data_IF_959695551904
#
_entry.id   IF_959695551904
#
_cell.length_a   1.000
_cell.length_b   1.000
_cell.length_c   1.000
_cell.angle_alpha   90.00
_cell.angle_beta   90.00
_cell.angle_gamma   90.00
#
_symmetry.space_group_name_H-M   'P 1'
#
loop_
_entity.id
_entity.type
_entity.pdbx_description
1 polymer ?
#
# COMPACT_ATOMS: atom_id res chain seq x y z
N UNK A 1 59.59 -63.33 65.25
CA UNK A 1 58.26 -62.78 64.31
C UNK A 1 57.40 -61.82 64.21
N UNK A 2 57.90 -60.97 63.34
CA UNK A 2 57.07 -61.19 61.93
C UNK A 2 55.37 -60.01 62.36
N UNK A 3 55.17 -59.04 61.46
CA UNK A 3 55.19 -59.13 60.40
C UNK A 3 54.62 -57.67 59.64
N UNK A 4 55.42 -57.02 58.57
CA UNK A 4 54.95 -56.28 57.55
C UNK A 4 53.51 -55.44 57.66
N UNK A 5 53.59 -54.50 57.44
CA UNK A 5 53.28 -53.95 56.00
C UNK A 5 51.73 -53.88 55.69
N UNK A 6 51.24 -52.50 55.18
CA UNK A 6 51.28 -51.96 53.72
C UNK A 6 50.87 -50.71 53.97
N UNK A 7 51.65 -49.44 52.82
CA UNK A 7 51.22 -48.34 52.84
C UNK A 7 50.12 -48.71 51.26
N UNK A 8 49.52 -47.49 50.94
CA UNK A 8 49.04 -47.04 50.03
C UNK A 8 46.93 -47.15 49.29
N UNK A 9 46.98 -46.07 49.52
CA UNK A 9 45.95 -45.27 48.29
C UNK A 9 44.96 -46.03 47.43
N UNK A 10 44.14 -45.14 48.34
CA UNK A 10 42.73 -44.74 47.62
C UNK A 10 42.80 -45.06 46.41
N UNK A 11 41.87 -46.05 45.36
CA UNK A 11 41.65 -45.76 44.47
C UNK A 11 39.93 -45.77 44.06
N UNK A 12 39.41 -44.36 43.79
CA UNK A 12 38.51 -44.50 43.55
C UNK A 12 38.02 -44.79 42.24
N UNK A 13 37.65 -45.95 42.20
CA UNK A 13 37.06 -46.85 40.94
C UNK A 13 35.75 -45.97 40.50
N UNK A 14 36.07 -45.07 39.80
CA UNK A 14 34.94 -44.53 38.75
C UNK A 14 34.63 -45.58 37.60
N UNK A 15 33.21 -46.00 38.08
CA UNK A 15 32.89 -47.03 37.25
C UNK A 15 32.20 -46.06 35.69
N UNK A 16 32.67 -47.29 34.51
CA UNK A 16 32.74 -46.61 33.07
C UNK A 16 31.25 -46.70 32.76
N UNK A 17 30.02 -47.31 33.51
CA UNK A 17 28.71 -46.98 33.38
C UNK A 17 28.22 -45.31 33.52
N UNK A 18 28.89 -45.24 34.85
CA UNK A 18 28.06 -43.49 34.71
C UNK A 18 29.02 -42.23 33.62
N UNK A 19 29.96 -42.23 33.20
CA UNK A 19 30.47 -41.59 32.43
C UNK A 19 30.00 -41.72 31.21
N UNK A 20 29.52 -43.11 30.44
CA UNK A 20 28.73 -43.13 29.11
C UNK A 20 27.34 -42.35 29.66
N UNK A 21 26.68 -43.20 30.40
CA UNK A 21 25.60 -41.99 30.80
C UNK A 21 25.15 -40.92 30.76
N UNK A 22 26.38 -40.05 31.23
CA UNK A 22 26.41 -38.47 30.99
C UNK A 22 26.99 -37.70 29.91
N UNK A 23 27.40 -38.70 29.19
CA UNK A 23 28.21 -38.14 27.68
C UNK A 23 26.68 -38.37 26.97
N UNK A 24 25.82 -39.34 27.19
CA UNK A 24 25.01 -39.52 26.57
C UNK A 24 23.80 -38.40 26.91
N UNK A 25 23.44 -37.59 27.83
CA UNK A 25 23.11 -36.85 28.19
C UNK A 25 23.38 -35.26 27.65
N UNK A 26 24.45 -35.66 27.86
CA UNK A 26 24.93 -34.00 26.89
C UNK A 26 24.60 -34.13 25.59
N UNK A 27 25.15 -35.09 25.02
CA UNK A 27 24.42 -35.08 23.74
C UNK A 27 23.09 -35.01 23.61
N UNK A 28 22.35 -35.59 24.03
CA UNK A 28 20.79 -35.29 24.15
C UNK A 28 20.69 -33.41 23.95
N UNK A 29 21.03 -33.16 25.12
CA UNK A 29 21.21 -31.27 25.34
C UNK A 29 21.58 -30.90 24.45
N UNK A 30 22.77 -30.81 23.79
CA UNK A 30 23.50 -30.41 22.38
C UNK A 30 22.44 -30.50 21.13
N UNK A 31 21.67 -32.29 20.93
CA UNK A 31 21.02 -31.88 19.60
C UNK A 31 19.48 -31.52 20.07
N UNK A 32 19.16 -31.08 21.38
CA UNK A 32 17.90 -30.43 21.69
C UNK A 32 18.28 -29.12 21.77
N UNK A 33 19.24 -28.70 21.56
CA UNK A 33 19.33 -27.21 22.27
C UNK A 33 20.13 -26.90 20.45
N UNK A 34 20.42 -27.46 19.09
CA UNK A 34 20.70 -27.12 18.32
C UNK A 34 19.50 -27.35 17.38
N UNK A 35 18.80 -28.35 17.57
CA UNK A 35 16.78 -28.27 17.20
C UNK A 35 16.14 -27.16 17.72
N UNK A 36 16.00 -26.45 18.71
CA UNK A 36 15.51 -25.61 19.38
C UNK A 36 15.99 -24.41 18.27
N UNK A 37 17.42 -24.42 18.54
CA UNK A 37 18.12 -22.78 18.03
C UNK A 37 17.26 -22.96 15.92
N UNK A 38 17.50 -23.76 15.41
CA UNK A 38 17.17 -24.55 14.27
C UNK A 38 15.44 -23.90 14.37
N UNK A 39 14.91 -24.44 14.96
CA UNK A 39 13.16 -23.50 15.30
C UNK A 39 13.09 -22.28 15.23
N UNK A 40 14.17 -21.72 16.13
CA UNK A 40 13.96 -19.89 16.48
C UNK A 40 14.48 -19.79 15.65
N UNK A 41 15.51 -19.51 14.40
CA UNK A 41 16.38 -19.29 13.40
C UNK A 41 15.01 -19.20 12.54
N UNK A 42 14.52 -20.18 12.06
CA UNK A 42 13.25 -20.61 11.01
C UNK A 42 12.35 -19.88 10.92
N UNK A 43 11.76 -19.68 12.59
CA UNK A 43 10.91 -18.53 13.06
C UNK A 43 11.16 -17.05 12.96
N UNK A 44 12.39 -16.71 13.42
CA UNK A 44 12.57 -15.55 12.80
C UNK A 44 12.59 -14.96 11.20
N UNK A 45 12.98 -15.70 10.57
CA UNK A 45 12.85 -15.95 8.77
C UNK A 45 11.72 -15.82 8.61
N UNK A 46 10.56 -16.86 9.11
CA UNK A 46 9.67 -16.88 8.35
C UNK A 46 8.87 -15.17 9.06
N UNK A 47 9.46 -14.93 10.27
CA UNK A 47 8.65 -13.81 10.41
C UNK A 47 8.91 -12.50 9.64
N UNK A 48 10.33 -12.55 9.32
CA UNK A 48 10.75 -11.20 8.65
C UNK A 48 10.66 -11.38 7.04
N UNK A 49 10.23 -12.43 6.81
CA UNK A 49 9.67 -13.00 5.53
C UNK A 49 7.94 -12.12 5.34
N UNK A 50 7.27 -12.76 6.31
CA UNK A 50 6.06 -12.28 6.64
C UNK A 50 6.10 -10.56 6.69
N UNK A 51 6.98 -10.21 7.61
CA UNK A 51 6.76 -8.27 7.54
C UNK A 51 7.03 -7.64 6.19
N UNK A 52 8.01 -8.25 5.57
CA UNK A 52 9.01 -7.99 4.31
C UNK A 52 7.58 -7.78 3.42
N UNK A 53 7.58 -8.90 3.10
CA UNK A 53 6.16 -9.17 1.92
C UNK A 53 4.54 -8.19 2.26
N UNK A 54 4.64 -7.70 3.62
CA UNK A 54 3.30 -7.11 3.93
C UNK A 54 3.60 -5.39 4.24
N UNK A 55 4.90 -5.35 4.09
CA UNK A 55 5.15 -4.17 4.06
C UNK A 55 4.52 -3.51 2.46
N UNK A 56 3.83 -2.43 2.83
CA UNK A 56 2.74 -1.70 1.68
C UNK A 56 3.93 -0.60 1.31
N UNK A 57 4.36 -0.19 -0.01
CA UNK A 57 4.77 0.78 -0.52
C UNK A 57 3.76 1.62 -1.83
N UNK A 58 3.96 2.43 -1.37
CA UNK A 58 3.13 3.73 -2.64
C UNK A 58 3.81 3.63 -3.70
N UNK A 59 2.67 3.40 -4.64
CA UNK A 59 2.53 3.67 -5.71
C UNK A 59 2.79 4.59 -6.71
N UNK A 60 3.41 4.73 -7.83
CA UNK A 60 3.64 5.49 -8.59
C UNK A 60 2.74 5.92 -9.46
N UNK A 61 2.21 6.71 -9.36
CA UNK A 61 0.73 7.27 -10.52
C UNK A 61 1.50 8.44 -11.67
N UNK A 62 1.09 8.11 -12.74
CA UNK A 62 1.19 9.15 -13.76
C UNK A 62 0.29 9.36 -14.86
N UNK A 63 -0.08 10.72 -14.80
CA UNK A 63 -1.02 11.04 -16.09
C UNK A 63 -0.77 10.64 -17.22
N UNK A 64 -1.24 10.08 -18.34
CA UNK A 64 -0.93 9.58 -19.19
C UNK A 64 -1.58 10.31 -20.90
N UNK A 65 -3.23 10.54 -20.55
CA UNK A 65 -3.79 11.03 -21.42
C UNK A 65 -5.05 11.52 -20.72
N UNK A 66 -5.54 12.97 -21.60
CA UNK A 66 -6.35 13.41 -20.83
C UNK A 66 -7.46 13.80 -21.98
N UNK A 67 -8.79 13.42 -21.81
CA UNK A 67 -9.97 13.53 -22.91
C UNK A 67 -11.12 13.87 -22.28
N UNK A 68 -11.70 14.80 -23.44
CA UNK A 68 -12.95 15.07 -22.99
C UNK A 68 -13.83 14.38 -23.43
N UNK A 69 -14.49 13.77 -22.94
CA UNK A 69 -15.90 12.85 -23.52
C UNK A 69 -17.23 13.55 -23.33
N UNK A 70 -17.32 14.71 -22.89
CA UNK A 70 -18.81 14.97 -23.04
C UNK A 70 -18.69 16.71 -22.36
N UNK A 71 -19.61 17.91 -22.67
CA UNK A 71 -20.21 18.96 -21.74
C UNK A 71 -21.94 18.64 -21.92
N UNK A 72 -22.67 18.13 -20.68
CA UNK A 72 -23.84 17.57 -20.95
C UNK A 72 -24.54 18.67 -20.11
N UNK A 73 -25.11 19.94 -20.71
CA UNK A 73 -25.75 21.57 -20.85
C UNK A 73 -27.38 20.79 -19.86
N UNK A 74 -27.98 21.08 -18.82
CA UNK A 74 -29.02 20.86 -18.07
C UNK A 74 -29.60 22.55 -18.24
N UNK A 75 -30.71 22.40 -18.88
CA UNK A 75 -31.37 23.62 -19.31
C UNK A 75 -32.83 23.94 -18.47
N UNK A 76 -33.17 24.24 -17.11
CA UNK A 76 -34.57 24.14 -16.84
C UNK A 76 -34.98 25.92 -16.54
N UNK A 77 -36.17 25.53 -17.15
CA UNK A 77 -36.98 26.76 -17.55
C UNK A 77 -38.71 27.23 -16.70
N UNK A 78 -38.38 28.39 -15.85
CA UNK A 78 -39.00 29.39 -16.94
C UNK A 78 -37.84 30.83 -17.23
N UNK A 79 -37.09 31.06 -16.44
CA UNK A 79 -35.58 32.05 -16.64
C UNK A 79 -34.51 31.73 -16.53
N UNK A 80 -33.72 30.57 -17.20
CA UNK A 80 -32.61 30.05 -17.76
C UNK A 80 -31.82 30.05 -16.37
N UNK A 81 -31.51 28.92 -15.54
CA UNK A 81 -30.61 28.47 -15.35
C UNK A 81 -30.06 27.36 -16.11
N UNK A 82 -28.34 27.42 -17.01
CA UNK A 82 -27.96 26.34 -17.70
C UNK A 82 -26.27 25.59 -16.51
N UNK A 83 -26.77 24.26 -16.24
CA UNK A 83 -26.07 23.17 -15.83
C UNK A 83 -25.14 23.04 -16.68
N UNK A 84 -23.82 23.25 -16.81
CA UNK A 84 -22.83 22.72 -17.58
C UNK A 84 -22.08 21.61 -16.77
N UNK A 85 -22.17 20.02 -16.82
CA UNK A 85 -21.36 19.39 -16.74
C UNK A 85 -20.49 18.93 -17.25
N UNK A 86 -18.75 18.83 -16.85
CA UNK A 86 -17.79 18.53 -18.11
C UNK A 86 -17.12 17.02 -17.80
N UNK A 87 -17.69 16.23 -18.77
CA UNK A 87 -16.66 14.44 -18.06
C UNK A 87 -15.74 14.41 -19.27
N UNK A 88 -14.86 14.04 -18.69
CA UNK A 88 -13.13 13.96 -18.77
C UNK A 88 -13.16 12.58 -18.72
N UNK A 89 -12.50 12.29 -19.43
CA UNK A 89 -11.70 10.58 -19.35
C UNK A 89 -10.38 11.02 -19.38
N UNK A 90 -9.84 9.69 -18.33
CA UNK A 90 -8.33 10.17 -17.61
C UNK A 90 -7.83 8.86 -18.02
N UNK A 91 -6.65 8.85 -18.26
CA UNK A 91 -6.06 7.43 -18.48
C UNK A 91 -4.73 7.75 -17.18
N UNK A 92 -4.17 6.60 -16.41
CA UNK A 92 -3.32 7.02 -15.87
C UNK A 92 -2.35 5.69 -15.63
N UNK A 93 -0.92 5.85 -16.44
CA UNK A 93 -0.41 4.95 -15.71
C UNK A 93 0.34 4.71 -14.39
N UNK A 94 -0.15 3.36 -13.61
CA UNK A 94 -0.02 2.94 -12.34
C UNK A 94 1.26 1.60 -12.04
N UNK A 95 2.34 2.76 -11.17
CA UNK A 95 3.68 1.78 -10.99
C UNK A 95 3.40 1.05 -9.44
N UNK A 96 3.44 -0.05 -9.74
CA UNK A 96 2.99 -0.61 -8.70
C UNK A 96 4.49 -1.40 -7.97
N UNK A 97 5.12 -0.84 -6.94
CA UNK A 97 6.38 -1.37 -6.08
C UNK A 97 6.07 -2.67 -5.57
N UNK A 98 4.84 -3.22 -5.14
CA UNK A 98 5.10 -4.09 -4.06
C UNK A 98 4.71 -5.37 -4.75
N UNK A 99 5.20 -6.52 -3.75
CA UNK A 99 5.46 -8.23 -4.62
C UNK A 99 3.59 -8.45 -4.56
N UNK A 100 2.74 -7.88 -4.14
CA UNK A 100 1.62 -8.18 -4.05
C UNK A 100 1.23 -7.70 -5.36
N UNK A 101 0.07 -8.63 -6.10
CA UNK A 101 -0.79 -7.73 -7.46
C UNK A 101 -2.03 -7.43 -6.40
N UNK A 102 -2.63 -6.38 -7.34
CA UNK A 102 -3.83 -5.74 -6.64
C UNK A 102 -5.38 -5.51 -7.54
N UNK A 103 -6.15 -6.54 -7.46
CA UNK A 103 -6.93 -6.48 -8.35
C UNK A 103 -8.00 -5.64 -7.38
N UNK A 104 -7.98 -4.47 -8.34
CA UNK A 104 -9.46 -3.64 -7.76
C UNK A 104 -10.78 -3.31 -8.44
N UNK A 105 -11.51 -3.64 -7.58
CA UNK A 105 -13.27 -2.93 -8.47
C UNK A 105 -13.57 -1.78 -8.61
N UNK A 106 -14.28 -1.23 -8.83
CA UNK A 106 -14.43 0.28 -8.94
C UNK A 106 -14.35 1.02 -7.80
N UNK A 107 -13.74 1.94 -8.14
CA UNK A 107 -13.60 2.61 -7.05
C UNK A 107 -13.87 4.46 -7.07
N UNK A 108 -14.21 5.13 -5.82
CA UNK A 108 -14.75 6.44 -5.84
C UNK A 108 -13.43 7.44 -5.59
N UNK A 109 -14.01 8.83 -6.40
CA UNK A 109 -12.79 9.55 -6.02
C UNK A 109 -14.04 11.05 -6.26
N UNK A 110 -13.79 11.80 -4.84
CA UNK A 110 -14.11 13.22 -4.71
C UNK A 110 -13.16 14.03 -5.26
N UNK A 111 -13.73 15.27 -6.15
CA UNK A 111 -12.80 16.26 -6.16
C UNK A 111 -12.95 17.84 -5.77
N UNK A 112 -12.30 18.05 -4.53
CA UNK A 112 -12.52 19.36 -3.95
C UNK A 112 -11.89 20.36 -4.57
N UNK A 113 -12.98 21.79 -4.53
CA UNK A 113 -11.75 23.00 -4.79
C UNK A 113 -12.16 23.25 -3.00
N UNK A 114 -10.77 24.44 -2.62
CA UNK A 114 -10.86 25.12 -1.72
C UNK A 114 -12.06 23.95 -0.30
N UNK A 115 -12.23 23.10 -0.42
CA UNK A 115 -12.94 22.22 0.20
C UNK A 115 -13.92 22.53 -0.08
N UNK A 116 -14.39 22.57 -1.15
CA UNK A 116 -16.39 22.22 -1.32
C UNK A 116 -15.62 20.97 -2.62
N UNK A 117 -16.87 20.29 -2.25
CA UNK A 117 -16.96 19.02 -3.76
C UNK A 117 -17.66 19.83 -5.08
N UNK A 118 -16.47 19.48 -6.05
CA UNK A 118 -16.74 20.18 -7.17
C UNK A 118 -16.70 19.10 -8.13
N UNK A 119 -16.46 17.47 -7.84
CA UNK A 119 -16.72 17.10 -8.83
C UNK A 119 -16.34 15.19 -8.14
N UNK A 120 -16.59 14.17 -9.33
CA UNK A 120 -16.64 13.33 -8.59
C UNK A 120 -16.00 12.36 -10.00
N UNK A 121 -15.03 11.26 -9.97
CA UNK A 121 -14.42 10.21 -10.43
C UNK A 121 -14.83 8.91 -10.35
N UNK A 122 -14.85 7.89 -11.27
CA UNK A 122 -14.62 7.04 -10.92
C UNK A 122 -14.28 6.00 -11.88
N UNK A 123 -13.20 5.69 -11.15
CA UNK A 123 -12.41 4.46 -11.36
C UNK A 123 -12.60 3.25 -12.05
N UNK A 124 -12.20 2.11 -12.82
CA UNK A 124 -13.08 1.00 -13.56
C UNK A 124 -11.89 0.55 -12.79
N UNK A 125 -12.63 -0.77 -13.13
CA UNK A 125 -12.23 -2.36 -12.64
C UNK A 125 -10.86 -2.49 -13.04
N UNK A 126 -10.01 -3.21 -12.27
CA UNK A 126 -8.44 -3.42 -13.00
C UNK A 126 -7.78 -4.25 -12.08
N UNK A 127 -6.34 -5.31 -12.88
CA UNK A 127 -5.58 -5.16 -12.03
C UNK A 127 -4.36 -4.86 -12.13
N UNK A 128 -3.40 -4.62 -11.15
CA UNK A 128 -2.35 -3.94 -11.13
C UNK A 128 -1.53 -5.44 -10.77
N UNK A 129 -0.20 -5.42 -11.28
CA UNK A 129 0.47 -6.71 -11.47
C UNK A 129 1.55 -6.14 -10.75
N UNK A 130 2.25 -7.28 -9.80
CA UNK A 130 3.07 -7.05 -8.78
C UNK A 130 4.21 -6.89 -9.42
N UNK A 131 5.33 -5.38 -8.65
CA UNK A 131 6.36 -4.63 -9.67
C UNK A 131 6.41 -4.36 -10.86
N UNK A 132 5.21 -4.14 -11.28
CA UNK A 132 4.82 -3.49 -12.54
C UNK A 132 3.51 -2.79 -12.85
N UNK A 133 3.39 -2.36 -14.20
CA UNK A 133 3.29 -0.98 -14.30
C UNK A 133 1.05 -1.60 -15.21
N UNK A 134 -0.07 -0.78 -14.57
CA UNK A 134 -1.11 -0.81 -15.21
C UNK A 134 -1.77 0.85 -15.82
N UNK A 135 -2.01 0.14 -16.87
CA UNK A 135 -3.23 1.71 -17.25
C UNK A 135 -4.61 1.25 -16.36
N UNK A 136 -4.77 2.33 -15.93
CA UNK A 136 -6.28 2.63 -14.84
C UNK A 136 -6.81 3.72 -16.09
N UNK A 137 -8.38 3.82 -16.22
CA UNK A 137 -8.93 4.33 -16.48
C UNK A 137 -10.24 4.70 -15.31
N UNK A 138 -10.46 6.49 -15.62
CA UNK A 138 -10.94 6.80 -14.75
C UNK A 138 -12.25 8.10 -15.59
N UNK A 139 -13.51 7.97 -15.37
CA UNK A 139 -14.02 9.10 -15.67
C UNK A 139 -14.50 10.25 -14.59
N UNK A 140 -14.24 11.09 -15.09
CA UNK A 140 -14.04 12.21 -13.95
C UNK A 140 -14.97 13.25 -14.35
N UNK A 141 -16.08 13.36 -13.56
CA UNK A 141 -16.93 14.29 -13.86
C UNK A 141 -17.08 15.49 -13.15
N UNK A 142 -17.19 16.85 -13.37
CA UNK A 142 -16.80 18.02 -12.88
C UNK A 142 -18.11 18.81 -12.93
N UNK A 143 -18.80 19.41 -11.70
CA UNK A 143 -20.12 20.02 -11.54
C UNK A 143 -20.23 21.40 -11.57
N UNK A 144 -20.07 22.18 -12.89
CA UNK A 144 -19.94 23.66 -12.96
C UNK A 144 -20.66 24.25 -11.70
N UNK A 145 -21.96 24.35 -11.95
CA UNK A 145 -22.67 24.78 -10.92
C UNK A 145 -21.83 24.87 -9.32
N UNK A 146 -21.53 23.59 -9.11
CA UNK A 146 -20.75 23.66 -7.59
C UNK A 146 -19.89 24.64 -7.75
N UNK A 147 -18.55 24.53 -8.94
CA UNK A 147 -17.38 25.18 -8.97
C UNK A 147 -17.70 26.75 -9.26
N UNK A 148 -19.19 26.53 -9.98
CA UNK A 148 -19.73 28.75 -9.91
C UNK A 148 -20.04 28.98 -8.60
N UNK A 149 -20.27 28.06 -7.84
CA UNK A 149 -20.42 29.14 -6.80
C UNK A 149 -19.38 29.78 -5.84
N UNK A 150 -17.40 28.77 -6.29
CA UNK A 150 -16.05 29.39 -6.17
C UNK A 150 -15.87 30.26 -7.45
N UNK A 151 -17.06 31.18 -8.05
CA UNK A 151 -15.79 31.17 -9.60
C UNK A 151 -15.21 32.51 -9.17
N UNK A 152 -15.66 33.29 -7.91
CA UNK A 152 -14.32 34.42 -7.68
C UNK A 152 -13.32 34.46 -7.21
N UNK A 153 -13.14 33.08 -6.29
CA UNK A 153 -12.17 32.14 -5.81
C UNK A 153 -11.01 31.46 -6.88
N UNK A 154 -11.92 31.45 -7.97
CA UNK A 154 -11.66 30.17 -8.99
C UNK A 154 -10.52 31.48 -9.69
N UNK A 155 -11.32 32.52 -10.23
CA UNK A 155 -10.95 33.63 -11.25
C UNK A 155 -9.55 34.17 -10.52
N UNK A 156 -9.69 34.09 -9.39
CA UNK A 156 -8.52 34.82 -8.32
C UNK A 156 -7.49 33.86 -8.05
N UNK A 157 -7.40 32.80 -8.30
CA UNK A 157 -6.37 31.68 -8.17
C UNK A 157 -5.80 31.39 -9.51
N UNK A 158 -6.74 31.68 -10.37
CA UNK A 158 -6.42 32.24 -12.27
C UNK A 158 -5.55 32.77 -12.22
N UNK A 159 -5.89 33.65 -12.21
CA UNK A 159 -5.03 35.45 -12.18
C UNK A 159 -3.83 35.18 -11.31
N UNK A 160 -3.65 34.83 -10.13
CA UNK A 160 -2.59 34.39 -9.31
C UNK A 160 -1.70 33.14 -10.11
N UNK A 161 -1.82 32.42 -10.91
CA UNK A 161 -0.85 32.03 -11.76
C UNK A 161 -1.22 30.53 -11.62
N UNK A 162 -2.02 30.24 -10.21
CA UNK A 162 -2.10 28.40 -9.63
C UNK A 162 -3.52 28.30 -9.14
N UNK A 163 -3.75 27.24 -9.26
CA UNK A 163 -5.30 26.32 -8.88
C UNK A 163 -4.92 24.90 -8.42
N UNK A 164 -5.44 24.65 -6.84
CA UNK A 164 -5.17 23.88 -5.99
C UNK A 164 -6.14 23.21 -6.03
N UNK A 165 -6.13 21.78 -6.03
CA UNK A 165 -7.33 20.36 -6.02
C UNK A 165 -6.73 19.59 -5.03
N UNK A 166 -7.81 19.07 -4.10
CA UNK A 166 -7.88 18.31 -3.18
C UNK A 166 -8.44 16.98 -3.62
N UNK A 167 -8.24 15.89 -3.62
CA UNK A 167 -9.26 14.46 -4.26
C UNK A 167 -8.68 13.58 -3.07
N UNK A 168 -9.92 12.90 -2.59
CA UNK A 168 -10.26 11.93 -1.33
C UNK A 168 -10.69 10.97 -3.03
N UNK A 169 -10.13 9.40 -2.69
CA UNK A 169 -9.94 8.23 -3.76
C UNK A 169 -10.33 7.35 -2.44
N UNK A 170 -11.07 6.33 -2.95
CA UNK A 170 -11.58 4.88 -2.32
C UNK A 170 -11.53 4.22 -3.33
N UNK A 171 -10.28 2.67 -3.38
CA UNK A 171 -10.37 1.30 -4.38
C UNK A 171 -10.58 0.50 -3.55
N UNK A 172 -11.97 -0.02 -3.63
CA UNK A 172 -12.10 -1.74 -2.43
C UNK A 172 -11.66 -2.51 -3.76
N UNK A 173 -10.74 -3.79 -3.27
CA UNK A 173 -9.92 -4.92 -4.21
C UNK A 173 -9.38 -5.50 -3.28
N UNK A 174 -8.85 -6.59 -3.83
CA UNK A 174 -7.86 -7.99 -3.57
C UNK A 174 -6.34 -8.02 -4.01
N UNK A 175 -5.95 -8.12 -2.54
CA UNK A 175 -4.36 -8.46 -2.58
C UNK A 175 -4.13 -9.77 -2.74
N UNK A 176 -3.36 -10.08 -3.78
CA UNK A 176 -2.61 -11.60 -3.78
C UNK A 176 -1.03 -11.61 -3.73
N UNK A 177 -0.62 -12.05 -2.47
CA UNK A 177 0.58 -12.07 -2.25
C UNK A 177 0.99 -14.15 -2.26
N UNK A 178 2.13 -14.07 -2.95
CA UNK A 178 2.64 -15.43 -3.30
C UNK A 178 2.01 -15.87 -3.97
N UNK A 179 0.96 -14.97 -5.30
CA UNK A 179 0.29 -15.95 -6.20
C UNK A 179 -1.07 -16.60 -5.69
N UNK A 180 -0.82 -16.98 -4.39
CA UNK A 180 -2.34 -17.97 -3.43
C UNK A 180 -3.03 -17.40 -2.67
N UNK A 181 -2.11 -16.63 -1.18
CA UNK A 181 -2.93 -15.89 -0.69
C UNK A 181 -3.59 -14.30 -1.04
N UNK A 182 -4.65 -14.53 -0.71
CA UNK A 182 -5.90 -13.70 -1.09
C UNK A 182 -6.26 -13.21 -0.06
N UNK A 183 -6.17 -11.51 0.08
CA UNK A 183 -6.93 -10.48 1.15
C UNK A 183 -7.57 -9.57 0.58
N UNK A 184 -8.92 -9.36 0.83
CA UNK A 184 -9.49 -8.12 1.06
C UNK A 184 -8.59 -6.61 1.21
N UNK A 185 -9.06 -6.17 0.12
CA UNK A 185 -7.87 -4.77 0.64
C UNK A 185 -8.64 -3.64 0.11
N UNK A 186 -8.87 -1.99 0.85
CA UNK A 186 -9.17 -1.08 0.44
C UNK A 186 -8.15 0.18 0.23
N UNK A 187 -8.00 0.69 -0.75
CA UNK A 187 -6.81 1.33 -1.17
C UNK A 187 -7.40 2.63 -1.02
N UNK A 188 -6.63 3.51 -0.29
CA UNK A 188 -7.42 5.45 -0.18
C UNK A 188 -6.28 5.81 -0.23
N UNK A 189 -6.66 7.34 -0.79
CA UNK A 189 -5.28 8.38 -0.91
C UNK A 189 -6.16 9.62 -0.97
N UNK A 190 -5.56 10.37 0.38
CA UNK A 190 -6.06 11.78 0.37
C UNK A 190 -4.75 12.71 -1.18
N UNK A 191 -5.17 13.69 -1.42
CA UNK A 191 -3.99 14.49 -2.84
C UNK A 191 -4.38 15.72 -2.68
N UNK A 192 -3.36 16.45 -2.11
CA UNK A 192 -3.55 18.08 -2.67
C UNK A 192 -2.30 18.57 -4.13
N UNK A 193 -3.11 18.97 -4.91
CA UNK A 193 -2.79 18.61 -6.06
C UNK A 193 -2.47 20.10 -6.45
N UNK A 194 -1.70 20.80 -6.76
CA UNK A 194 -1.46 22.78 -7.40
C UNK A 194 -1.19 22.75 -8.93
N UNK A 195 -1.91 23.06 -9.87
CA UNK A 195 -1.91 23.00 -11.11
C UNK A 195 -1.10 24.45 -11.53
N UNK A 196 -0.18 24.93 -12.60
CA UNK A 196 0.56 25.59 -12.67
C UNK A 196 -0.81 26.61 -14.36
N UNK A 197 -1.20 28.10 -13.86
CA UNK A 197 -1.47 28.53 -15.14
C UNK A 197 -1.02 29.46 -16.05
N UNK A 198 -1.00 29.05 -17.19
CA UNK A 198 -1.87 28.85 -18.06
C UNK A 198 -1.16 27.33 -18.99
N UNK A 199 0.09 26.99 -18.06
CA UNK A 199 0.98 26.05 -19.38
C UNK A 199 0.23 24.66 -18.43
N UNK A 200 -0.93 24.62 -17.33
CA UNK A 200 -2.20 23.28 -16.68
C UNK A 200 -0.95 21.95 -16.73
N UNK A 201 0.18 22.59 -15.68
CA UNK A 201 1.03 21.79 -15.47
C UNK A 201 1.15 21.66 -13.57
N UNK A 202 1.27 19.95 -13.65
CA UNK A 202 0.94 20.08 -12.42
C UNK A 202 2.54 20.41 -11.38
N UNK A 203 2.55 21.35 -10.78
CA UNK A 203 3.49 22.73 -10.20
C UNK A 203 3.96 21.33 -8.62
N UNK A 204 2.90 21.22 -8.10
CA UNK A 204 3.30 20.55 -6.74
C UNK A 204 2.19 19.14 -6.65
N UNK A 205 2.74 18.25 -5.92
CA UNK A 205 1.45 17.33 -5.87
C UNK A 205 2.11 16.62 -4.22
N UNK A 206 1.21 16.30 -3.66
CA UNK A 206 1.46 15.57 -1.71
C UNK A 206 -0.18 14.71 -1.75
N UNK A 207 0.58 13.34 -1.87
CA UNK A 207 -0.21 12.51 -2.00
C UNK A 207 0.17 12.05 -0.59
N UNK A 208 -1.26 11.29 0.65
CA UNK A 208 -0.93 10.29 1.53
C UNK A 208 -1.91 9.26 1.34
N UNK A 209 -1.06 8.37 0.89
CA UNK A 209 -1.92 6.43 0.43
C UNK A 209 -1.95 5.90 1.64
N UNK A 210 -3.35 5.18 1.95
CA UNK A 210 -3.27 4.06 3.15
C UNK A 210 -3.83 3.08 2.43
N UNK A 211 -3.65 1.76 3.18
CA UNK A 211 -4.25 0.30 2.65
C UNK A 211 -4.66 -0.51 3.66
N UNK A 212 -6.20 -0.66 4.35
CA UNK A 212 -6.42 -1.42 4.73
C UNK A 212 -6.74 -2.40 4.61
N UNK A 213 -6.40 -3.55 4.98
CA UNK A 213 -6.11 -5.35 4.75
C UNK A 213 -7.63 -5.87 5.52
#
# INVERSE_FOLDING_TARGET
MTESGDSSTHLNSSSPTSLHRRRRRRRCLILGGACLLLLVVLGVVALVLYLTLLKARDPTIKLVAARVEGVSPRVTLPAFHIELNVTLELMVLVHNPNRAAFDHAEGDTALLYRGALVGDAVVEPGRIPPRGDAYVQLNLRVEADRLAAKLLSLVADVAAGEVAFDTSTRIPGRVTILAFIKRHAVASSECHVTFGVPDLKVRNQECRYETSL
#
